data_IF_769253841410
#
_entry.id   IF_769253841410
#
_cell.length_a   1.000
_cell.length_b   1.000
_cell.length_c   1.000
_cell.angle_alpha   90.00
_cell.angle_beta   90.00
_cell.angle_gamma   90.00
#
_symmetry.space_group_name_H-M   'P 1'
#
loop_
_entity.id
_entity.type
_entity.pdbx_description
1 polymer ?
#
# COMPACT_ATOMS: atom_id res chain seq x y z
N UNK A 1 -15.02 12.74 7.27
CA UNK A 1 -13.43 13.32 6.93
C UNK A 1 -12.16 11.93 6.89
N UNK A 2 -11.32 11.72 6.07
CA UNK A 2 -10.31 11.23 6.12
C UNK A 2 -9.29 11.73 6.14
N UNK A 3 -8.59 11.72 7.16
CA UNK A 3 -6.57 13.08 7.77
C UNK A 3 -5.93 12.22 6.78
N UNK A 4 -5.00 12.52 6.91
CA UNK A 4 -3.54 12.21 6.56
C UNK A 4 -2.93 11.39 8.01
N UNK A 5 -2.40 10.86 7.68
CA UNK A 5 -1.45 10.03 8.55
C UNK A 5 -0.05 10.45 8.62
N UNK A 6 0.55 10.97 9.43
CA UNK A 6 2.18 11.43 9.96
C UNK A 6 2.74 10.44 11.13
N UNK A 7 3.14 9.47 10.78
CA UNK A 7 3.89 8.44 10.93
C UNK A 7 2.70 8.01 12.11
N UNK A 8 1.74 7.69 11.18
CA UNK A 8 0.05 6.86 11.54
C UNK A 8 -0.20 7.62 13.12
N UNK A 9 0.22 9.20 12.94
CA UNK A 9 -0.44 10.01 13.77
C UNK A 9 -1.95 10.98 12.85
N UNK A 10 -2.75 11.05 12.99
CA UNK A 10 -4.10 11.85 12.68
C UNK A 10 -3.57 13.12 12.31
N UNK A 11 -3.87 13.21 11.39
CA UNK A 11 -3.43 15.40 10.83
C UNK A 11 -4.55 16.07 9.91
N UNK A 12 -5.25 16.41 10.68
CA UNK A 12 -6.05 17.61 9.56
C UNK A 12 -5.52 18.68 8.93
N UNK A 13 -5.44 18.66 7.83
CA UNK A 13 -5.00 19.69 7.16
C UNK A 13 -6.44 20.64 6.75
N UNK A 14 -5.70 22.04 6.62
CA UNK A 14 -6.82 23.17 6.06
C UNK A 14 -7.08 22.77 4.91
N UNK A 15 -6.58 22.62 3.92
CA UNK A 15 -5.97 21.56 2.48
C UNK A 15 -7.15 20.69 2.47
N UNK A 16 -7.95 20.36 1.76
CA UNK A 16 -9.02 19.19 1.83
C UNK A 16 -9.29 19.62 0.08
N UNK A 17 -9.31 17.91 -0.03
CA UNK A 17 -10.10 17.90 -1.54
C UNK A 17 -11.56 16.85 -1.20
N UNK A 18 -12.23 16.91 -2.00
CA UNK A 18 -13.86 15.98 -1.98
C UNK A 18 -13.06 14.92 -3.01
N UNK A 19 -13.61 13.51 -2.02
CA UNK A 19 -13.55 12.27 -2.60
C UNK A 19 -15.18 12.14 -3.19
N UNK A 20 -15.17 11.53 -4.50
CA UNK A 20 -16.69 11.92 -5.26
C UNK A 20 -17.62 10.31 -5.62
N UNK A 21 -18.85 10.42 -5.17
CA UNK A 21 -19.39 9.66 -6.21
C UNK A 21 -19.07 9.57 -8.00
N UNK A 22 -18.76 8.68 -8.54
CA UNK A 22 -18.50 8.52 -10.01
C UNK A 22 -19.80 8.72 -11.06
N UNK A 23 -21.27 8.27 -9.96
CA UNK A 23 -22.38 8.15 -10.78
C UNK A 23 -23.30 9.90 -10.49
N UNK A 24 -22.77 10.41 -9.86
CA UNK A 24 -23.51 11.83 -9.82
C UNK A 24 -22.56 12.96 -8.74
N UNK A 25 -20.99 12.75 -9.22
CA UNK A 25 -20.60 13.45 -8.51
C UNK A 25 -20.61 13.74 -6.97
N UNK A 26 -21.62 13.76 -6.25
CA UNK A 26 -21.43 13.90 -4.63
C UNK A 26 -19.98 13.73 -4.09
N UNK A 27 -19.82 14.50 -3.38
CA UNK A 27 -18.92 14.20 -2.15
C UNK A 27 -18.88 13.02 -1.32
N UNK A 28 -18.24 11.95 -1.31
CA UNK A 28 -18.77 10.91 -0.36
C UNK A 28 -17.66 11.41 0.92
N UNK A 29 -16.77 11.97 0.84
CA UNK A 29 -15.63 12.53 1.35
C UNK A 29 -14.72 13.87 1.29
N UNK A 30 -14.45 13.98 2.58
CA UNK A 30 -13.34 15.37 2.79
C UNK A 30 -11.67 14.54 2.86
N UNK A 31 -10.30 15.03 2.06
CA UNK A 31 -9.47 14.14 2.24
C UNK A 31 -8.56 14.97 2.85
N UNK A 32 -7.81 15.02 3.56
CA UNK A 32 -6.73 16.26 4.43
C UNK A 32 -5.48 15.92 3.13
N UNK A 33 -5.07 17.34 2.38
CA UNK A 33 -4.15 17.61 1.82
C UNK A 33 -2.96 17.95 2.52
N UNK A 34 -1.60 17.31 2.19
CA UNK A 34 -0.40 18.09 2.63
C UNK A 34 0.42 18.57 1.48
N UNK A 35 1.21 19.73 2.03
CA UNK A 35 2.06 20.17 0.38
C UNK A 35 3.41 19.37 0.98
N UNK A 36 4.59 19.46 -0.09
CA UNK A 36 5.68 19.06 -0.06
C UNK A 36 6.25 18.90 1.18
N UNK A 37 6.38 20.40 1.82
CA UNK A 37 7.29 20.65 2.61
C UNK A 37 7.18 19.99 3.90
N UNK A 38 5.74 19.32 4.17
CA UNK A 38 5.29 18.09 5.57
C UNK A 38 5.73 17.02 5.14
N UNK A 39 5.76 16.85 4.37
CA UNK A 39 6.27 15.12 3.55
C UNK A 39 8.29 15.38 3.77
N UNK A 40 8.37 16.84 3.12
CA UNK A 40 10.14 16.62 3.17
C UNK A 40 10.53 16.74 4.63
N UNK A 41 9.86 17.37 5.30
CA UNK A 41 10.45 17.73 7.23
C UNK A 41 10.15 15.96 7.83
N UNK A 42 8.92 15.70 7.61
CA UNK A 42 8.80 14.11 8.33
C UNK A 42 9.75 13.09 7.79
N UNK A 43 9.96 13.48 6.68
CA UNK A 43 11.15 12.37 5.84
C UNK A 43 12.41 12.34 6.78
N UNK A 44 12.95 13.62 7.07
CA UNK A 44 14.05 13.71 8.43
C UNK A 44 14.22 13.00 9.37
N UNK A 45 12.86 12.19 9.71
CA UNK A 45 12.83 11.45 11.07
C UNK A 45 12.49 10.18 10.59
N UNK A 46 12.44 9.41 9.15
CA UNK A 46 12.29 8.10 8.84
C UNK A 46 12.87 7.11 9.84
N UNK A 47 14.30 7.65 10.43
CA UNK A 47 14.79 6.55 11.15
C UNK A 47 13.93 5.87 12.30
N UNK A 48 13.51 7.12 12.93
CA UNK A 48 12.16 6.66 14.28
C UNK A 48 11.26 5.61 13.49
N UNK A 49 10.66 5.25 12.22
CA UNK A 49 9.92 4.39 11.92
C UNK A 49 10.53 2.63 12.28
N UNK A 50 11.92 2.82 11.33
CA UNK A 50 12.33 1.90 11.33
C UNK A 50 13.06 1.32 12.44
N UNK A 51 13.77 2.34 13.30
CA UNK A 51 14.02 2.10 14.92
C UNK A 51 12.65 0.91 15.68
N UNK A 52 11.57 1.30 15.18
CA UNK A 52 10.26 1.00 15.83
C UNK A 52 9.67 -0.37 15.18
N UNK A 53 9.88 -0.95 13.91
CA UNK A 53 9.74 -1.73 13.29
C UNK A 53 10.72 -2.85 13.54
N UNK A 54 12.00 -2.21 13.87
CA UNK A 54 13.16 -2.96 14.38
C UNK A 54 13.28 -3.55 15.64
N UNK A 55 12.25 -3.39 16.49
CA UNK A 55 12.36 -3.82 17.52
C UNK A 55 11.47 -5.06 17.47
N UNK A 56 10.87 -5.38 16.35
CA UNK A 56 9.74 -6.65 16.31
C UNK A 56 10.97 -8.06 15.03
N UNK A 57 10.97 -9.40 15.69
CA UNK A 57 11.42 -10.54 14.39
C UNK A 57 10.63 -10.05 13.71
N UNK A 58 11.04 -10.72 12.66
CA UNK A 58 10.56 -10.97 11.51
C UNK A 58 9.36 -11.80 11.54
N UNK A 59 9.84 -12.94 12.43
CA UNK A 59 8.53 -13.30 12.84
C UNK A 59 7.38 -12.96 13.25
N UNK A 60 7.45 -12.12 14.05
CA UNK A 60 6.22 -11.41 14.61
C UNK A 60 5.58 -10.61 13.63
N UNK A 61 6.50 -9.89 13.07
CA UNK A 61 5.98 -9.02 12.19
C UNK A 61 4.89 -9.61 10.37
N UNK A 62 5.24 -10.86 10.41
CA UNK A 62 4.31 -12.01 9.28
C UNK A 62 3.20 -12.06 10.28
N UNK A 63 3.15 -12.32 12.07
CA UNK A 63 2.05 -13.05 12.34
C UNK A 63 1.28 -11.82 12.65
N UNK A 64 1.86 -10.30 12.91
CA UNK A 64 0.93 -9.25 12.54
C UNK A 64 0.55 -9.24 11.37
N UNK A 65 0.67 -9.36 9.83
CA UNK A 65 0.56 -9.20 9.19
C UNK A 65 -0.64 -10.19 8.58
N UNK A 66 -1.05 -11.32 8.97
CA UNK A 66 -2.16 -12.33 9.09
C UNK A 66 -2.81 -12.10 9.89
N UNK A 67 -3.01 -11.53 11.26
CA UNK A 67 -3.70 -11.11 11.88
C UNK A 67 -4.72 -9.43 11.06
N UNK A 68 -3.45 -8.60 10.54
CA UNK A 68 -3.98 -7.76 9.97
C UNK A 68 -5.29 -7.91 8.61
N UNK A 69 -5.29 -9.11 7.85
CA UNK A 69 -5.60 -10.06 6.98
C UNK A 69 -6.96 -9.86 7.55
N UNK A 70 -7.03 -10.29 8.59
CA UNK A 70 -8.32 -10.76 8.89
C UNK A 70 -9.27 -9.70 10.16
N UNK A 71 -8.53 -8.78 10.54
CA UNK A 71 -9.24 -7.48 10.21
C UNK A 71 -9.69 -6.58 9.33
N UNK A 72 -8.54 -6.58 8.49
CA UNK A 72 -9.06 -5.75 6.95
C UNK A 72 -10.24 -6.24 6.42
N UNK A 73 -10.93 -8.21 6.72
CA UNK A 73 -11.96 -8.68 5.99
C UNK A 73 -12.84 -8.33 6.68
N UNK A 74 -13.04 -8.33 7.90
CA UNK A 74 -13.69 -8.72 8.59
C UNK A 74 -14.14 -7.42 9.73
N UNK A 75 -13.48 -7.01 10.29
CA UNK A 75 -13.96 -5.69 11.61
C UNK A 75 -13.84 -4.90 11.07
N UNK A 76 -14.34 -4.12 11.95
CA UNK A 76 -15.11 -2.66 12.00
C UNK A 76 -13.50 -1.69 12.17
N UNK A 77 -13.12 -0.69 11.36
CA UNK A 77 -11.81 -0.20 11.63
C UNK A 77 -11.78 1.75 11.77
N UNK A 78 -10.94 1.98 12.30
CA UNK A 78 -11.04 3.18 12.12
C UNK A 78 -10.93 4.09 11.07
N UNK A 79 -11.89 5.07 10.51
CA UNK A 79 -12.12 5.66 9.54
C UNK A 79 -11.31 7.24 9.50
N UNK A 80 -11.31 7.87 10.62
CA UNK A 80 -10.61 9.15 11.21
C UNK A 80 -11.95 9.71 11.95
N UNK A 81 -11.61 10.78 12.68
CA UNK A 81 -12.71 11.08 13.54
C UNK A 81 -13.53 11.15 14.56
N UNK A 82 -13.41 9.73 14.98
CA UNK A 82 -14.09 8.97 15.58
C UNK A 82 -15.06 8.04 15.04
N UNK A 83 -15.10 8.08 13.44
CA UNK A 83 -15.55 7.37 12.83
C UNK A 83 -14.95 5.54 12.41
N UNK A 84 -15.92 4.74 12.44
CA UNK A 84 -15.67 3.40 12.44
C UNK A 84 -15.91 3.03 10.48
N UNK A 85 -15.36 1.65 10.42
CA UNK A 85 -15.87 1.87 8.85
C UNK A 85 -15.62 0.28 8.62
N UNK A 86 -17.32 -0.55 8.95
CA UNK A 86 -17.44 -1.84 8.70
C UNK A 86 -16.86 -2.51 7.17
N UNK A 87 -16.54 -4.06 6.68
CA UNK A 87 -16.18 -4.45 5.65
C UNK A 87 -17.31 -4.11 4.56
N UNK A 88 -18.36 -3.56 4.58
CA UNK A 88 -19.53 -3.77 4.14
C UNK A 88 -19.71 -2.24 3.77
N UNK A 89 -19.29 -0.95 4.37
CA UNK A 89 -19.24 0.21 4.31
C UNK A 89 -17.85 0.45 3.67
N UNK A 90 -16.93 -0.12 3.92
CA UNK A 90 -15.66 -0.58 2.80
C UNK A 90 -15.97 -0.49 1.44
N UNK A 91 -16.78 -1.89 1.21
CA UNK A 91 -16.79 -2.18 -0.40
C UNK A 91 -17.59 -1.42 -0.97
N UNK A 92 -19.17 -0.62 -0.15
CA UNK A 92 -20.26 0.21 -0.71
C UNK A 92 -19.40 1.79 -1.10
N UNK A 93 -17.88 2.17 -0.49
CA UNK A 93 -17.41 3.36 -0.34
C UNK A 93 -16.28 3.31 -1.28
N UNK A 94 -15.93 2.22 -1.71
CA UNK A 94 -14.73 1.95 -2.57
C UNK A 94 -15.47 2.03 -4.34
N UNK A 95 -16.43 1.01 -4.15
CA UNK A 95 -17.58 0.74 -4.98
C UNK A 95 -18.27 2.24 -5.95
N UNK A 96 -18.51 3.55 -4.73
CA UNK A 96 -19.01 4.03 -5.16
C UNK A 96 -18.00 5.34 -5.48
N UNK A 97 -17.26 5.52 -5.35
CA UNK A 97 -15.64 6.55 -5.98
C UNK A 97 -15.34 5.89 -6.94
N UNK A 98 -14.56 4.86 -7.72
CA UNK A 98 -13.84 3.92 -8.16
C UNK A 98 -14.51 3.52 -9.55
N UNK A 99 -16.04 3.31 -9.44
CA UNK A 99 -16.75 2.71 -10.16
C UNK A 99 -16.93 1.05 -10.48
N UNK A 100 -15.97 0.63 -9.42
CA UNK A 100 -15.49 -1.08 -9.66
C UNK A 100 -16.70 -1.22 -8.78
N UNK A 101 -17.31 -2.51 -9.46
CA UNK A 101 -18.24 -3.27 -9.57
C UNK A 101 -18.07 -4.49 -7.92
N UNK A 102 -19.10 -4.30 -6.66
CA UNK A 102 -19.09 -5.01 -5.73
C UNK A 102 -18.49 -6.48 -5.67
N UNK A 103 -18.48 -7.10 -6.94
CA UNK A 103 -18.10 -8.43 -7.13
C UNK A 103 -16.52 -8.31 -7.31
N UNK A 104 -16.17 -7.11 -7.59
CA UNK A 104 -14.73 -7.37 -8.23
C UNK A 104 -13.80 -6.35 -6.79
N UNK A 105 -14.58 -5.65 -6.15
CA UNK A 105 -14.48 -5.31 -4.74
C UNK A 105 -13.77 -6.49 -3.65
N UNK A 106 -15.05 -7.38 -3.76
CA UNK A 106 -14.91 -8.52 -3.11
C UNK A 106 -13.33 -9.29 -3.37
N UNK A 107 -13.02 -9.69 -4.87
CA UNK A 107 -12.12 -10.48 -4.97
C UNK A 107 -10.77 -9.70 -4.61
N UNK A 108 -10.79 -8.77 -4.35
CA UNK A 108 -9.66 -7.68 -4.41
C UNK A 108 -9.30 -8.26 -3.08
N UNK A 109 -10.26 -7.48 -2.34
CA UNK A 109 -10.73 -7.61 -0.51
C UNK A 109 -9.55 -9.44 -0.61
N UNK A 110 -10.12 -10.42 -0.87
CA UNK A 110 -9.78 -11.85 -1.13
C UNK A 110 -8.29 -11.76 -1.28
N UNK A 111 -8.38 -11.50 -2.65
CA UNK A 111 -6.37 -11.02 -3.08
C UNK A 111 -5.71 -10.56 -1.84
N UNK A 112 -5.79 -9.25 -1.44
CA UNK A 112 -5.22 -8.40 -0.01
C UNK A 112 -5.11 -9.18 1.61
N UNK A 113 -6.46 -9.97 1.41
CA UNK A 113 -6.48 -11.08 3.14
C UNK A 113 -5.38 -12.09 2.49
N UNK A 114 -5.52 -12.96 0.93
CA UNK A 114 -4.73 -14.02 1.00
C UNK A 114 -2.90 -13.18 0.93
N UNK A 115 -2.66 -12.33 0.25
CA UNK A 115 -1.71 -11.63 0.51
C UNK A 115 -1.20 -11.67 1.84
N UNK A 116 -1.78 -10.79 2.79
CA UNK A 116 -1.63 -10.89 4.31
C UNK A 116 -1.16 -12.01 5.12
N UNK A 117 -2.08 -12.97 4.84
CA UNK A 117 -2.31 -14.35 5.34
C UNK A 117 -0.58 -15.26 5.07
N UNK A 118 -0.53 -14.91 4.16
CA UNK A 118 0.60 -15.84 2.95
C UNK A 118 1.73 -14.97 3.05
N UNK A 119 2.41 -13.55 3.72
CA UNK A 119 3.48 -12.69 4.13
C UNK A 119 4.39 -14.24 4.30
N UNK A 120 4.62 -15.11 5.10
CA UNK A 120 6.21 -15.99 5.10
C UNK A 120 6.18 -16.96 3.80
N UNK A 121 5.10 -17.05 2.76
CA UNK A 121 5.14 -17.97 1.47
C UNK A 121 6.38 -16.60 0.94
N UNK A 122 5.41 -15.32 0.41
CA UNK A 122 5.88 -14.19 -0.02
C UNK A 122 7.44 -14.45 0.24
N UNK A 123 7.99 -14.06 1.52
CA UNK A 123 9.07 -13.77 1.72
C UNK A 123 9.93 -14.66 1.34
N UNK A 124 9.62 -16.17 1.96
CA UNK A 124 10.14 -17.29 1.46
C UNK A 124 10.54 -17.74 -0.25
N UNK A 125 9.68 -16.85 -1.08
CA UNK A 125 10.32 -16.64 -2.37
C UNK A 125 10.91 -15.40 -3.01
N UNK A 126 10.84 -14.42 -2.34
CA UNK A 126 11.89 -13.62 -2.58
C UNK A 126 12.99 -13.28 -1.93
N UNK A 127 13.38 -14.10 -1.01
CA UNK A 127 14.37 -14.48 -0.16
C UNK A 127 15.03 -15.53 -0.80
N UNK A 128 14.24 -16.77 -1.33
CA UNK A 128 14.76 -17.99 -1.81
C UNK A 128 14.71 -18.49 -0.45
N UNK A 129 14.13 -18.47 0.31
CA UNK A 129 13.94 -19.01 1.93
C UNK A 129 14.99 -19.17 2.19
N UNK A 130 15.44 -17.75 2.79
CA UNK A 130 16.70 -16.91 3.86
C UNK A 130 16.09 -17.36 5.05
N UNK A 131 16.57 -18.03 6.23
CA UNK A 131 16.21 -18.16 7.61
C UNK A 131 15.66 -16.95 8.34
N UNK A 132 14.54 -16.85 8.69
CA UNK A 132 14.21 -14.94 8.83
C UNK A 132 15.50 -14.82 10.38
N UNK A 133 16.04 -15.16 11.00
CA UNK A 133 17.05 -15.06 11.92
C UNK A 133 17.82 -14.32 11.41
N UNK A 134 18.79 -14.32 10.24
CA UNK A 134 19.42 -13.52 9.36
C UNK A 134 18.82 -12.27 8.58
N UNK A 135 17.24 -12.63 8.35
CA UNK A 135 17.20 -10.71 8.12
C UNK A 135 17.02 -9.98 9.28
N UNK A 136 16.62 -10.76 10.42
CA UNK A 136 16.56 -9.85 11.75
C UNK A 136 17.82 -9.58 12.13
N UNK A 137 19.34 -10.40 11.67
CA UNK A 137 20.54 -9.64 12.44
C UNK A 137 20.81 -9.70 11.31
N UNK A 138 20.73 -9.27 10.08
CA UNK A 138 21.33 -8.89 8.99
C UNK A 138 22.58 -9.85 8.04
N UNK A 139 23.10 -10.71 9.33
CA UNK A 139 23.80 -11.83 8.61
C UNK A 139 23.62 -12.88 9.10
N UNK A 140 24.33 -14.05 8.54
CA UNK A 140 24.21 -15.86 8.88
C UNK A 140 24.92 -16.65 7.90
N UNK A 141 24.82 -17.84 7.95
CA UNK A 141 25.07 -18.73 7.23
C UNK A 141 23.98 -19.51 6.27
N UNK A 142 23.79 -19.38 5.65
CA UNK A 142 22.68 -20.55 4.55
C UNK A 142 23.63 -21.74 3.08
N UNK A 143 23.01 -22.78 3.40
CA UNK A 143 23.81 -23.71 2.62
C UNK A 143 25.50 -23.98 2.77
N UNK A 144 25.64 -23.83 3.91
CA UNK A 144 27.29 -23.52 4.17
C UNK A 144 28.18 -21.93 3.31
N UNK A 145 27.08 -20.92 3.00
CA UNK A 145 27.97 -19.73 2.94
C UNK A 145 27.50 -18.92 3.75
N UNK A 146 28.16 -18.01 3.85
CA UNK A 146 28.09 -16.73 4.46
C UNK A 146 27.07 -15.84 3.80
N UNK A 147 26.13 -15.27 4.26
CA UNK A 147 25.27 -14.15 3.82
C UNK A 147 24.99 -13.13 4.77
N UNK A 148 24.97 -11.98 3.93
CA UNK A 148 24.18 -10.76 4.53
C UNK A 148 23.14 -10.38 4.13
N UNK A 149 22.07 -9.72 4.76
CA UNK A 149 20.80 -8.99 4.29
C UNK A 149 20.51 -7.77 5.20
N UNK A 150 20.63 -6.69 4.08
CA UNK A 150 20.83 -5.47 4.74
C UNK A 150 19.51 -4.80 3.58
N UNK A 151 19.00 -3.52 4.23
CA UNK A 151 17.99 -2.68 3.32
C UNK A 151 18.91 -1.79 2.74
N UNK A 152 18.27 -1.72 1.19
CA UNK A 152 18.49 -0.55 0.84
C UNK A 152 17.76 1.00 0.44
N UNK A 153 17.25 0.90 1.53
CA UNK A 153 16.22 1.95 1.97
C UNK A 153 15.47 2.36 3.13
N UNK A 154 15.63 3.46 3.21
CA UNK A 154 15.28 3.92 4.51
C UNK A 154 13.69 3.89 4.90
N UNK A 155 13.06 4.18 3.32
CA UNK A 155 11.35 3.53 3.61
C UNK A 155 11.17 4.04 1.89
N UNK A 156 10.07 2.66 1.95
CA UNK A 156 9.39 2.04 0.71
C UNK A 156 8.41 3.39 0.19
N UNK A 157 8.57 4.82 -0.87
CA UNK A 157 7.81 5.76 -1.16
C UNK A 157 6.36 4.79 -2.01
N UNK A 158 5.69 5.27 -2.53
CA UNK A 158 4.27 4.54 -3.01
C UNK A 158 3.67 5.65 -3.52
N UNK A 159 3.28 5.70 -4.71
CA UNK A 159 2.52 6.66 -5.20
C UNK A 159 1.50 5.67 -5.81
N UNK A 160 0.06 5.52 -5.20
CA UNK A 160 -0.82 4.83 -5.56
C UNK A 160 -2.04 5.20 -6.64
N UNK A 161 -2.60 4.22 -7.86
CA UNK A 161 -3.34 4.43 -8.61
C UNK A 161 -4.73 4.56 -7.71
N UNK A 162 -6.16 5.38 -8.43
CA UNK A 162 -7.12 5.04 -8.20
C UNK A 162 -7.99 3.92 -8.80
N UNK A 163 -7.41 2.34 -9.32
CA UNK A 163 -8.25 1.82 -10.11
C UNK A 163 -7.95 0.83 -9.71
N UNK A 164 -7.01 0.47 -9.05
CA UNK A 164 -6.94 -1.19 -8.50
C UNK A 164 -6.64 -1.19 -6.98
N UNK A 165 -7.12 -1.64 -6.34
CA UNK A 165 -7.23 -1.85 -4.73
C UNK A 165 -5.76 -3.08 -4.67
N UNK A 166 -6.05 -4.09 -4.91
CA UNK A 166 -5.72 -5.18 -4.95
C UNK A 166 -4.08 -4.91 -5.33
N UNK A 167 -3.43 -3.89 -5.85
CA UNK A 167 -1.67 -3.70 -5.82
C UNK A 167 -1.62 -3.51 -4.81
N UNK A 168 -2.03 -3.18 -3.57
CA UNK A 168 -1.71 -2.30 -2.22
C UNK A 168 -1.11 -3.95 -1.80
N UNK A 169 -1.36 -5.19 -2.51
CA UNK A 169 -0.35 -5.93 -2.17
C UNK A 169 0.97 -6.08 -2.39
N UNK A 170 1.52 -5.30 -3.12
CA UNK A 170 2.60 -5.10 -3.70
C UNK A 170 3.33 -4.61 -2.23
N UNK A 171 3.25 -3.80 -1.53
CA UNK A 171 4.26 -2.91 -0.34
C UNK A 171 4.17 -3.81 0.92
N UNK A 172 2.67 -4.98 0.87
CA UNK A 172 2.25 -5.71 2.38
C UNK A 172 3.83 -6.15 2.68
N UNK A 173 4.46 -6.50 2.52
CA UNK A 173 5.59 -8.10 2.53
C UNK A 173 7.03 -6.82 3.19
N UNK A 174 6.66 -5.34 2.82
CA UNK A 174 7.80 -4.21 3.20
C UNK A 174 8.11 -4.21 4.75
N UNK A 175 6.69 -4.28 5.69
CA UNK A 175 6.68 -4.18 6.50
C UNK A 175 6.90 -5.59 7.71
N UNK A 176 7.28 -6.76 6.91
CA UNK A 176 8.03 -7.37 7.76
C UNK A 176 9.76 -7.28 7.16
N UNK A 177 9.80 -7.19 6.44
CA UNK A 177 11.23 -6.50 6.01
C UNK A 177 11.69 -5.53 7.09
N UNK A 178 10.84 -4.87 7.73
CA UNK A 178 10.92 -3.76 8.58
C UNK A 178 11.31 -2.14 8.07
N UNK A 179 11.01 -2.50 6.85
CA UNK A 179 10.86 -1.32 5.77
C UNK A 179 9.57 -0.16 6.41
N UNK A 180 9.87 0.84 6.69
CA UNK A 180 8.32 1.75 6.75
C UNK A 180 8.17 2.26 5.32
N UNK A 181 6.86 2.53 4.80
CA UNK A 181 6.01 3.16 3.98
C UNK A 181 5.50 4.36 3.71
N UNK A 182 6.01 5.28 2.92
CA UNK A 182 5.49 6.24 3.02
C UNK A 182 4.99 6.58 1.66
N UNK A 183 3.47 6.74 1.60
CA UNK A 183 2.40 7.04 0.51
C UNK A 183 1.72 7.70 0.45
N UNK A 184 1.30 8.48 -0.91
CA UNK A 184 0.33 8.94 -1.50
C UNK A 184 -0.82 7.86 -2.10
N UNK A 185 -1.87 8.19 -1.69
CA UNK A 185 -2.81 7.17 -1.86
C UNK A 185 -3.31 7.72 -3.64
N UNK A 186 -4.25 6.92 -3.99
CA UNK A 186 -5.24 7.42 -5.59
C UNK A 186 -6.46 8.22 -4.60
N UNK A 187 -6.59 9.19 -5.68
CA UNK A 187 -7.41 10.36 -5.42
C UNK A 187 -9.06 9.84 -5.27
N UNK A 188 -9.63 8.80 -5.83
CA UNK A 188 -10.51 8.64 -5.93
C UNK A 188 -10.56 6.79 -5.24
N UNK A 189 -9.12 6.63 -4.49
CA UNK A 189 -9.36 4.78 -3.96
C UNK A 189 -8.40 5.40 -2.94
N UNK A 190 -8.80 6.22 -1.61
CA UNK A 190 -7.92 6.15 -0.82
C UNK A 190 -8.02 5.56 0.45
N UNK A 191 -9.08 4.75 0.27
CA UNK A 191 -9.87 3.78 1.44
C UNK A 191 -9.26 2.59 1.86
N UNK A 192 -8.53 1.73 0.12
CA UNK A 192 -8.03 0.71 0.98
C UNK A 192 -6.59 0.57 1.48
N UNK A 193 -5.28 1.57 0.93
CA UNK A 193 -4.54 2.09 1.74
C UNK A 193 -4.53 2.44 3.06
N UNK A 194 -5.82 3.86 3.44
CA UNK A 194 -6.10 3.72 5.08
C UNK A 194 -6.46 2.71 6.23
N UNK A 195 -7.33 2.13 4.99
CA UNK A 195 -8.10 0.50 5.56
C UNK A 195 -7.05 -0.56 6.37
N UNK A 196 -6.03 -0.62 5.19
CA UNK A 196 -5.03 -1.97 5.66
C UNK A 196 -4.22 -1.30 6.71
N UNK A 197 -3.61 0.47 6.47
CA UNK A 197 -2.89 0.94 7.88
C UNK A 197 -3.15 0.71 9.15
N UNK A 198 -4.75 1.09 8.93
CA UNK A 198 -5.67 0.79 10.29
C UNK A 198 -6.13 -0.65 10.83
N UNK A 199 -5.92 -1.90 9.83
CA UNK A 199 -5.63 -3.27 10.24
C UNK A 199 -4.19 -2.98 11.23
N UNK A 200 -3.14 -3.11 10.00
CA UNK A 200 -2.14 -2.84 10.73
C UNK A 200 -1.55 -2.68 11.94
N UNK A 201 -2.16 -1.58 12.32
CA UNK A 201 -2.07 -0.46 13.78
C UNK A 201 -2.54 -1.26 14.73
N UNK A 202 -4.38 -2.08 14.66
CA UNK A 202 -4.67 -2.70 15.61
C UNK A 202 -4.08 -3.79 15.80
N UNK A 203 -3.33 -4.54 14.41
CA UNK A 203 -2.64 -6.03 14.63
C UNK A 203 -1.39 -5.90 15.80
N UNK A 204 -1.13 -5.07 16.03
CA UNK A 204 -0.04 -4.59 16.84
C UNK A 204 1.28 -4.07 15.99
N UNK A 205 1.31 -3.88 14.62
CA UNK A 205 2.21 -3.14 14.06
C UNK A 205 2.30 -1.69 14.81
N UNK A 206 3.94 -1.36 14.88
CA UNK A 206 3.95 0.23 15.26
C UNK A 206 3.30 1.16 14.05
N UNK A 207 2.84 2.00 14.69
CA UNK A 207 1.92 3.04 13.77
C UNK A 207 2.66 4.18 13.16
N UNK A 208 4.20 3.75 13.61
CA UNK A 208 5.16 4.90 13.05
C UNK A 208 5.63 4.34 11.98
N UNK A 209 5.64 3.31 11.50
CA UNK A 209 5.38 2.71 10.13
C UNK A 209 4.90 3.02 8.85
N UNK A 210 4.11 3.93 9.00
CA UNK A 210 2.84 4.75 8.29
C UNK A 210 3.01 6.03 7.91
N UNK A 211 3.16 6.41 6.60
CA UNK A 211 3.21 7.43 6.04
C UNK A 211 1.79 7.22 5.16
N UNK A 212 1.06 8.08 5.52
CA UNK A 212 -0.18 8.44 4.29
C UNK A 212 0.03 10.00 4.16
N UNK A 213 0.18 10.16 3.08
CA UNK A 213 0.64 11.53 2.65
C UNK A 213 -0.59 11.83 1.17
N UNK A 214 -2.04 12.21 0.97
CA UNK A 214 -2.60 12.57 -0.10
C UNK A 214 -1.83 14.55 0.22
N UNK A 215 -1.80 14.15 -1.19
CA UNK A 215 -0.95 15.41 -1.78
C UNK A 215 -0.72 15.50 -3.17
N UNK A 216 -0.57 16.66 -3.55
CA UNK A 216 -0.12 16.88 -5.25
C UNK A 216 0.88 16.52 -5.82
N UNK A 217 1.37 16.65 -7.52
CA UNK A 217 2.63 16.13 -8.17
C UNK A 217 3.97 16.17 -7.57
N UNK A 218 3.88 17.73 -7.01
CA UNK A 218 5.32 18.14 -6.39
C UNK A 218 5.28 17.24 -4.62
N UNK A 219 4.55 17.03 -3.65
CA UNK A 219 4.96 16.02 -3.06
C UNK A 219 4.98 14.58 -3.09
N UNK A 220 4.09 13.72 -4.52
CA UNK A 220 4.51 12.78 -5.00
C UNK A 220 5.32 12.53 -5.41
N UNK A 221 6.43 13.82 -6.35
CA UNK A 221 7.62 13.47 -6.38
C UNK A 221 8.69 13.66 -5.74
N UNK A 222 8.38 13.99 -4.43
CA UNK A 222 9.32 14.08 -3.40
C UNK A 222 8.98 12.95 -2.94
N UNK A 223 8.39 11.88 -2.79
CA UNK A 223 7.68 10.52 -2.25
C UNK A 223 8.78 10.10 -2.70
N UNK A 224 9.05 10.38 -4.50
CA UNK A 224 9.06 9.20 -4.75
C UNK A 224 10.69 9.25 -4.84
N UNK A 225 11.38 10.65 -5.07
CA UNK A 225 12.93 11.30 -4.97
C UNK A 225 13.46 10.91 -3.35
N UNK A 226 12.91 10.90 -2.33
CA UNK A 226 13.30 11.07 -0.92
C UNK A 226 13.24 9.23 -0.58
N UNK A 227 12.46 8.29 -0.75
CA UNK A 227 12.33 7.10 0.26
C UNK A 227 13.67 6.13 -0.72
N UNK A 228 14.23 6.60 -1.33
CA UNK A 228 15.29 5.88 -2.29
C UNK A 228 14.86 4.44 -2.86
N UNK A 229 13.75 4.02 -2.74
CA UNK A 229 12.73 3.15 -3.48
C UNK A 229 11.65 3.38 -3.78
N UNK A 230 10.96 3.32 -4.71
CA UNK A 230 9.62 3.56 -4.39
C UNK A 230 8.53 2.59 -5.77
N UNK A 231 7.24 2.84 -5.75
CA UNK A 231 6.30 2.55 -6.77
C UNK A 231 5.53 3.77 -6.36
N UNK A 232 5.56 3.29 -8.36
CA UNK A 232 4.73 4.59 -8.89
C UNK A 232 3.56 3.81 -9.88
N UNK A 233 2.66 3.90 -9.75
CA UNK A 233 1.11 3.90 -10.91
C UNK A 233 1.12 4.95 -11.69
N UNK A 234 1.01 4.75 -13.34
CA UNK A 234 0.18 5.81 -13.42
C UNK A 234 -0.07 5.49 -15.12
N UNK A 235 -0.74 6.41 -16.08
CA UNK A 235 -0.53 6.31 -17.48
C UNK A 235 1.07 6.33 -18.09
N UNK A 236 1.46 6.28 -19.05
CA UNK A 236 2.57 6.35 -20.02
C UNK A 236 3.27 7.93 -19.78
N UNK A 237 2.10 8.74 -19.83
CA UNK A 237 2.74 10.72 -19.10
C UNK A 237 3.55 10.54 -18.12
N UNK A 238 3.17 9.55 -16.97
CA UNK A 238 3.26 9.96 -15.51
C UNK A 238 4.67 8.67 -15.35
N UNK A 239 4.33 7.85 -15.92
CA UNK A 239 6.05 6.90 -15.95
C UNK A 239 6.97 6.75 -16.54
N UNK A 240 6.67 7.40 -18.23
CA UNK A 240 7.87 7.84 -18.62
C UNK A 240 9.07 8.61 -18.08
N UNK A 241 8.59 9.82 -17.04
CA UNK A 241 9.83 10.38 -16.27
C UNK A 241 10.36 9.71 -15.42
N UNK A 242 10.16 8.71 -15.00
CA UNK A 242 10.78 7.46 -14.07
C UNK A 242 11.42 6.33 -14.32
N UNK A 243 11.40 6.55 -16.31
CA UNK A 243 11.97 4.76 -16.34
C UNK A 243 12.94 4.50 -16.72
N UNK A 244 14.00 5.12 -16.66
CA UNK A 244 15.61 5.60 -16.14
C UNK A 244 16.08 5.09 -14.72
N UNK A 245 14.95 5.86 -13.73
CA UNK A 245 15.32 5.34 -12.18
C UNK A 245 15.54 4.19 -11.97
N UNK A 246 16.44 3.62 -11.68
CA UNK A 246 17.29 2.52 -10.65
C UNK A 246 16.33 2.29 -9.35
N UNK A 247 16.03 3.81 -8.72
CA UNK A 247 15.41 3.95 -7.48
C UNK A 247 13.88 3.26 -7.28
N UNK A 248 13.00 3.61 -8.98
CA UNK A 248 11.50 3.84 -8.84
C UNK A 248 11.09 2.80 -10.02
N UNK A 249 10.55 1.99 -9.52
CA UNK A 249 9.69 0.52 -10.15
C UNK A 249 8.54 0.91 -10.63
N UNK A 250 8.22 1.21 -11.93
CA UNK A 250 7.07 1.70 -12.82
C UNK A 250 6.44 1.00 -13.47
N UNK A 251 4.83 0.91 -12.79
CA UNK A 251 3.94 -0.04 -13.16
C UNK A 251 3.13 1.35 -14.44
N UNK A 252 3.32 1.03 -15.50
CA UNK A 252 2.81 1.42 -16.32
C UNK A 252 1.15 0.72 -16.71
N UNK A 253 0.47 1.11 -18.38
CA UNK A 253 -0.64 0.54 -18.15
C UNK A 253 -0.64 -0.58 -18.58
N UNK A 254 -1.52 -1.79 -18.44
CA UNK A 254 -1.99 -2.93 -18.37
C UNK A 254 -2.06 -2.89 -19.70
N UNK A 255 -1.72 -4.25 -20.77
CA UNK A 255 -1.95 -4.47 -22.19
C UNK A 255 -3.02 -5.74 -21.87
N UNK A 256 -3.73 -5.63 -21.29
CA UNK A 256 -4.52 -7.08 -21.33
C UNK A 256 -5.41 -7.41 -23.14
N UNK A 257 -5.40 -8.52 -22.85
CA UNK A 257 -5.38 -9.46 -24.31
C UNK A 257 -6.28 -10.76 -23.89
N UNK A 258 -7.42 -11.08 -25.03
CA UNK A 258 -8.43 -11.74 -24.88
C UNK A 258 -7.94 -12.24 -26.37
N UNK A 259 -7.66 -14.02 -26.36
CA UNK A 259 -7.10 -14.85 -26.99
C UNK A 259 -8.21 -15.53 -27.35
N UNK A 260 -9.02 -15.59 -28.49
CA UNK A 260 -10.30 -16.60 -29.12
C UNK A 260 -9.15 -17.66 -29.98
N UNK A 261 -9.83 -18.53 -29.78
CA UNK A 261 -8.85 -20.07 -31.07
C UNK A 261 -10.38 -19.99 -32.24
N UNK A 262 -9.41 -20.05 -33.13
CA UNK A 262 -10.50 -20.37 -34.21
C UNK A 262 -11.72 -21.41 -34.04
N UNK A 263 -11.17 -22.18 -32.89
CA UNK A 263 -12.98 -23.21 -32.63
C UNK A 263 -13.78 -22.06 -31.87
N UNK A 264 -14.17 -21.38 -31.30
CA UNK A 264 -15.19 -20.38 -30.56
C UNK A 264 -14.78 -19.13 -31.50
N UNK A 265 -14.32 -18.46 -32.24
CA UNK A 265 -14.54 -17.32 -32.84
C UNK A 265 -15.48 -16.81 -33.55
N UNK A 266 -16.78 -18.26 -34.02
CA UNK A 266 -18.56 -17.67 -34.07
C UNK A 266 -18.92 -17.26 -32.64
N UNK A 267 -18.49 -17.93 -31.36
CA UNK A 267 -19.17 -17.72 -30.29
C UNK A 267 -18.19 -16.60 -29.70
N UNK A 268 -17.71 -16.12 -30.43
CA UNK A 268 -17.23 -14.55 -28.96
C UNK A 268 -17.97 -13.88 -28.51
N UNK A 269 -19.17 -13.31 -29.05
CA UNK A 269 -19.97 -12.35 -28.53
C UNK A 269 -20.38 -13.26 -27.12
N UNK A 270 -20.45 -14.42 -26.41
CA UNK A 270 -20.60 -14.94 -25.22
C UNK A 270 -19.50 -15.03 -24.50
N UNK A 271 -18.66 -14.63 -24.76
CA UNK A 271 -17.25 -14.24 -23.92
C UNK A 271 -16.94 -12.68 -23.82
#
# INVERSE_FOLDING_TARGET
HLPCLRFGEAYRSFNESDVKDYRDGSTKATLSQVNAGIIRRDLTQIGKAREALARFSTRELVDISAKAGELFLNDDLPLGEGAMQSAQDYLETLSSTSGLPHVMVKRNMDKIHYALTHVELILNGLTRGINFDILDQGHGEQAGAPVCFYPTTDALGLVMPSNSPAVNSLWLPSIALKIPIIMKPGRDEPWTPYRLIQAFIAAGCPKEAFGFYPTDHEGAADILRLCGRALIFGDKSTTDQYAGDPGVQVHGPGFSKILIGDDEIENWPDY
#
